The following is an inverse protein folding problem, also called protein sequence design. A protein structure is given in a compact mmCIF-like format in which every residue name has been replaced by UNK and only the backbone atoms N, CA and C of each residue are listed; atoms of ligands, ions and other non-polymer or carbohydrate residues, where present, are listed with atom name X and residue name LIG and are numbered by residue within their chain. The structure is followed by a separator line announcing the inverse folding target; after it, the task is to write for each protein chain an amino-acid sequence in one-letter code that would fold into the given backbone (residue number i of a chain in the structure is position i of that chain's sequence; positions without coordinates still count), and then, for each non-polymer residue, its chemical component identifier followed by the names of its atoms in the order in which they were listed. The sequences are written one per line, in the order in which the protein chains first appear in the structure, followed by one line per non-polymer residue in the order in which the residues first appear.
data_IF_293196903975
#
_entry.id   IF_293196903975
#
_cell.length_a   1.000
_cell.length_b   1.000
_cell.length_c   1.000
_cell.angle_alpha   90.00
_cell.angle_beta   90.00
_cell.angle_gamma   90.00
#
_symmetry.space_group_name_H-M   'P 1'
#
loop_
_entity.id
_entity.type
_entity.pdbx_description
1 polymer ?
#
# COMPACT_ATOMS: atom_id res chain seq x y z
N UNK A 1 49.31 -49.05 21.98
CA UNK A 1 48.17 -48.50 23.06
C UNK A 1 48.03 -47.01 22.61
N UNK A 2 48.98 -46.03 22.72
CA UNK A 2 49.17 -44.39 22.77
C UNK A 2 48.45 -44.31 21.19
N UNK A 3 48.58 -44.86 19.77
CA UNK A 3 47.51 -44.06 19.15
C UNK A 3 46.35 -44.79 18.63
N UNK A 4 45.43 -45.79 19.87
CA UNK A 4 44.45 -45.70 19.30
C UNK A 4 43.27 -44.92 20.27
N UNK A 5 44.14 -43.83 21.27
CA UNK A 5 43.94 -43.01 21.91
C UNK A 5 43.65 -41.80 21.37
N UNK A 6 44.45 -41.49 20.98
CA UNK A 6 45.00 -40.83 19.96
C UNK A 6 43.93 -39.95 18.75
N UNK A 7 43.85 -41.61 18.57
CA UNK A 7 42.56 -41.16 17.29
C UNK A 7 40.94 -40.84 17.38
N UNK A 8 40.79 -41.57 18.45
CA UNK A 8 39.37 -41.33 19.50
C UNK A 8 39.52 -39.83 20.35
N UNK A 9 40.58 -39.20 20.38
CA UNK A 9 39.91 -37.87 20.99
C UNK A 9 40.10 -37.46 19.53
N UNK A 10 41.12 -37.01 18.64
CA UNK A 10 40.73 -36.53 17.46
C UNK A 10 39.29 -36.39 16.62
N UNK A 11 38.97 -37.50 16.89
CA UNK A 11 37.28 -37.83 16.16
C UNK A 11 36.28 -37.32 17.82
N UNK A 12 36.54 -37.05 18.53
CA UNK A 12 35.71 -36.50 19.72
C UNK A 12 36.09 -34.83 19.73
N UNK A 13 36.97 -34.28 19.18
CA UNK A 13 37.15 -33.05 19.08
C UNK A 13 36.50 -33.02 17.64
N UNK A 14 36.45 -33.50 16.46
CA UNK A 14 36.11 -33.08 15.60
C UNK A 14 34.42 -33.78 15.27
N UNK A 15 34.01 -34.01 16.18
CA UNK A 15 32.62 -34.14 16.44
C UNK A 15 31.66 -33.28 18.00
N UNK A 16 33.00 -32.61 18.74
CA UNK A 16 32.78 -31.55 19.61
C UNK A 16 32.57 -30.44 18.40
N UNK A 17 33.31 -30.22 17.48
CA UNK A 17 33.85 -28.79 16.57
C UNK A 17 32.40 -28.77 15.80
N UNK A 18 31.99 -29.91 15.16
CA UNK A 18 30.39 -30.15 14.52
C UNK A 18 29.54 -29.82 15.06
N UNK A 19 29.16 -30.14 16.50
CA UNK A 19 28.31 -29.46 17.02
C UNK A 19 28.10 -28.52 17.47
N UNK A 20 29.45 -28.06 17.92
CA UNK A 20 29.46 -26.30 18.27
C UNK A 20 29.06 -25.50 16.59
N UNK A 21 29.76 -25.82 15.70
CA UNK A 21 29.31 -25.35 14.44
C UNK A 21 27.60 -25.51 13.86
N UNK A 22 26.97 -26.63 14.61
CA UNK A 22 25.45 -26.96 14.08
C UNK A 22 25.06 -26.21 15.08
N UNK A 23 25.23 -25.60 16.50
CA UNK A 23 24.95 -25.34 17.57
C UNK A 23 25.06 -23.86 17.10
N UNK A 24 25.75 -23.54 17.04
CA UNK A 24 25.95 -21.98 15.92
C UNK A 24 25.32 -21.11 15.08
N UNK A 25 25.19 -21.99 14.26
CA UNK A 25 24.31 -21.90 12.82
C UNK A 25 22.62 -22.27 12.79
N UNK A 26 22.54 -22.76 14.20
CA UNK A 26 21.05 -23.36 14.55
C UNK A 26 20.90 -21.95 15.44
N UNK A 27 21.48 -21.21 16.01
CA UNK A 27 21.51 -19.66 17.19
C UNK A 27 21.63 -18.72 16.15
N UNK A 28 22.77 -18.62 14.67
CA UNK A 28 22.36 -17.24 13.91
C UNK A 28 20.81 -17.81 12.92
N UNK A 29 19.85 -17.72 13.60
CA UNK A 29 18.62 -17.23 13.28
C UNK A 29 19.06 -15.66 13.16
N UNK A 30 19.52 -15.44 11.92
CA UNK A 30 19.74 -14.34 11.36
C UNK A 30 18.62 -13.28 12.18
N UNK A 31 18.39 -12.29 12.79
CA UNK A 31 17.79 -10.95 12.46
C UNK A 31 18.03 -10.21 11.24
N UNK A 32 17.47 -11.10 10.04
CA UNK A 32 17.14 -9.71 8.95
C UNK A 32 16.49 -8.91 9.80
N UNK A 33 17.60 -7.49 9.15
CA UNK A 33 17.41 -5.97 9.80
C UNK A 33 16.84 -5.90 8.30
N UNK A 34 15.69 -5.92 8.39
CA UNK A 34 14.93 -5.52 7.06
C UNK A 34 15.67 -4.01 7.09
N UNK A 35 16.73 -3.54 6.15
CA UNK A 35 16.75 -2.31 6.31
C UNK A 35 14.99 -1.46 5.50
N UNK A 36 14.88 -0.39 6.35
CA UNK A 36 13.57 0.33 6.13
C UNK A 36 13.43 0.67 4.85
N UNK A 37 12.28 0.41 4.09
CA UNK A 37 12.11 1.33 2.70
C UNK A 37 12.38 2.44 2.81
N UNK A 38 12.55 3.19 3.62
CA UNK A 38 12.19 5.15 3.65
C UNK A 38 12.01 5.75 4.59
N UNK A 39 11.98 6.57 4.89
CA UNK A 39 11.49 7.90 5.49
C UNK A 39 10.86 8.80 5.19
N UNK A 40 10.03 8.75 6.04
CA UNK A 40 8.82 9.81 6.09
C UNK A 40 8.68 11.21 6.94
N UNK A 41 7.94 12.14 6.88
CA UNK A 41 8.08 13.33 7.96
C UNK A 41 6.85 12.98 8.28
N UNK A 42 6.25 12.56 9.33
CA UNK A 42 5.12 12.67 9.70
C UNK A 42 4.53 13.73 10.68
N UNK A 43 3.22 14.14 10.73
CA UNK A 43 2.83 15.06 11.65
C UNK A 43 1.78 14.68 12.44
N UNK A 44 1.31 14.95 13.33
CA UNK A 44 0.30 14.72 14.42
C UNK A 44 -0.32 15.76 14.74
N UNK A 45 -1.33 16.43 13.42
CA UNK A 45 -2.07 17.44 13.69
C UNK A 45 -3.15 17.94 14.87
N UNK A 46 -4.32 18.68 14.27
CA UNK A 46 -5.43 18.59 15.52
C UNK A 46 -6.16 17.29 16.13
N UNK A 47 -6.63 17.46 17.45
CA UNK A 47 -7.39 16.51 17.62
C UNK A 47 -8.77 16.47 16.93
N UNK A 48 -9.44 15.60 17.14
CA UNK A 48 -10.95 15.29 16.20
C UNK A 48 -11.50 14.54 17.48
N UNK A 49 -12.65 14.67 18.39
CA UNK A 49 -13.03 14.48 19.22
C UNK A 49 -14.04 13.20 18.40
N UNK A 50 -13.81 12.09 19.18
CA UNK A 50 -15.38 11.07 19.21
C UNK A 50 -15.86 10.74 20.29
N UNK A 51 -16.88 10.47 20.63
CA UNK A 51 -17.90 10.03 21.67
C UNK A 51 -16.59 10.68 22.86
N UNK A 52 -16.05 9.43 24.00
CA UNK A 52 -15.52 9.70 24.77
C UNK A 52 -13.95 10.20 24.94
N UNK A 53 -13.83 10.28 23.51
CA UNK A 53 -12.25 10.44 22.86
C UNK A 53 -11.99 11.36 22.09
N UNK A 54 -10.31 10.99 21.56
CA UNK A 54 -10.56 11.65 20.43
C UNK A 54 -9.21 11.00 19.64
N UNK A 55 -8.88 10.82 18.16
CA UNK A 55 -7.75 11.32 17.45
C UNK A 55 -7.06 12.40 16.76
N UNK A 56 -5.88 12.04 16.47
CA UNK A 56 -5.87 13.63 15.74
C UNK A 56 -5.67 13.13 14.63
N UNK A 57 -5.63 14.24 13.19
CA UNK A 57 -5.61 14.47 12.07
C UNK A 57 -3.94 14.25 11.74
N UNK A 58 -3.26 13.28 11.55
CA UNK A 58 -2.27 12.83 10.93
C UNK A 58 -2.20 12.56 9.70
N UNK A 59 -1.00 13.42 9.20
CA UNK A 59 -0.48 13.58 8.08
C UNK A 59 1.11 12.98 8.09
N UNK A 60 1.86 12.86 6.80
CA UNK A 60 3.33 12.54 6.07
C UNK A 60 3.30 13.19 4.63
N UNK A 61 4.55 13.75 5.07
CA UNK A 61 5.04 14.50 3.09
C UNK A 61 4.08 15.45 2.75
N UNK A 62 3.99 16.20 3.71
CA UNK A 62 2.51 17.53 3.34
C UNK A 62 1.27 16.94 3.52
N UNK A 63 0.08 16.52 2.83
CA UNK A 63 -1.06 16.43 3.17
C UNK A 63 -1.53 15.15 3.00
N UNK A 64 -0.66 13.97 3.38
CA UNK A 64 -1.06 12.39 2.42
C UNK A 64 -1.66 12.13 4.05
N UNK A 65 -2.57 11.45 4.00
CA UNK A 65 -3.23 11.11 5.22
C UNK A 65 -2.59 9.92 5.80
N UNK A 66 -2.30 9.91 6.87
CA UNK A 66 -2.08 8.51 7.88
C UNK A 66 -3.01 7.89 9.27
N UNK A 67 -3.13 7.14 9.62
CA UNK A 67 -3.93 6.47 10.84
C UNK A 67 -3.06 5.85 11.65
N UNK A 68 -3.67 5.76 12.93
CA UNK A 68 -3.38 5.07 13.81
C UNK A 68 -3.92 3.32 13.74
N UNK A 69 -3.17 2.65 14.31
CA UNK A 69 -3.60 1.30 14.09
C UNK A 69 -4.09 0.50 15.26
N UNK A 70 -3.83 1.54 16.74
CA UNK A 70 -3.56 0.76 18.05
C UNK A 70 -3.80 1.69 18.86
N UNK A 71 -5.68 2.30 19.08
CA UNK A 71 -5.71 3.38 19.97
C UNK A 71 -5.82 3.32 21.52
N UNK A 72 -4.88 3.04 22.03
CA UNK A 72 -4.58 2.27 23.81
C UNK A 72 -3.20 3.05 23.80
N UNK A 73 -2.75 3.12 22.59
CA UNK A 73 -1.23 3.59 22.67
C UNK A 73 -1.02 4.92 22.44
N UNK A 74 0.21 5.83 22.54
CA UNK A 74 0.14 7.13 22.42
C UNK A 74 0.10 6.94 21.19
N UNK A 75 -0.34 8.40 20.88
CA UNK A 75 0.26 8.72 19.08
C UNK A 75 1.71 9.59 18.99
N UNK A 76 2.42 8.93 17.64
CA UNK A 76 3.73 9.29 17.54
C UNK A 76 3.61 10.76 17.78
N UNK A 77 5.40 11.13 18.77
CA UNK A 77 5.26 12.84 17.97
C UNK A 77 5.81 12.97 16.64
N UNK A 78 4.89 14.45 16.13
CA UNK A 78 6.04 14.92 15.20
C UNK A 78 7.43 14.58 14.57
N UNK A 79 7.93 13.99 13.75
CA UNK A 79 9.15 13.75 13.43
C UNK A 79 9.32 12.82 11.93
N UNK A 80 10.51 12.16 11.27
CA UNK A 80 11.39 11.81 10.41
C UNK A 80 10.88 10.22 11.31
N UNK A 81 10.12 9.34 10.44
CA UNK A 81 10.26 7.71 10.81
C UNK A 81 10.56 7.05 9.70
N UNK A 82 11.32 5.77 9.98
CA UNK A 82 11.30 4.88 9.07
C UNK A 82 10.51 4.12 9.08
N UNK A 83 9.92 3.39 7.68
CA UNK A 83 8.87 2.52 7.21
C UNK A 83 8.98 1.37 6.55
N UNK A 84 8.18 0.54 6.39
CA UNK A 84 8.29 -0.37 5.80
C UNK A 84 6.75 -0.15 4.46
N UNK A 85 7.22 -0.90 3.52
CA UNK A 85 6.04 -1.09 2.60
C UNK A 85 4.67 -2.12 2.44
N UNK A 86 3.41 -1.85 2.77
CA UNK A 86 2.60 -2.64 2.49
C UNK A 86 2.37 -3.78 1.54
N UNK A 87 2.40 -4.71 1.90
CA UNK A 87 2.72 -5.74 1.08
C UNK A 87 1.35 -5.67 -0.15
N UNK A 88 1.33 -6.00 -1.57
CA UNK A 88 0.45 -5.92 -2.35
C UNK A 88 -1.21 -6.23 -2.24
N UNK A 89 -0.82 -7.43 -1.05
CA UNK A 89 -2.07 -8.27 -0.95
C UNK A 89 -2.75 -7.78 0.11
N UNK A 90 -2.03 -7.40 0.93
CA UNK A 90 -2.56 -6.46 2.25
C UNK A 90 -3.65 -5.91 2.37
N UNK A 91 -4.49 -6.34 3.32
CA UNK A 91 -5.95 -5.46 3.86
C UNK A 91 -5.45 -4.45 4.27
N UNK A 92 -4.83 -4.35 4.73
CA UNK A 92 -4.36 -2.39 5.09
C UNK A 92 -4.54 -1.49 4.13
N UNK A 93 -3.44 -2.23 2.94
CA UNK A 93 -2.82 -1.67 1.61
C UNK A 93 -4.43 -0.85 1.31
N UNK A 94 -4.91 -2.29 0.75
CA UNK A 94 -6.83 -2.15 0.36
C UNK A 94 -7.28 -1.22 0.97
N UNK A 95 -7.46 -1.27 2.35
CA UNK A 95 -8.20 -0.24 3.04
C UNK A 95 -8.18 1.76 3.10
N UNK A 96 -6.75 1.23 3.19
CA UNK A 96 -5.88 3.10 2.64
C UNK A 96 -6.25 3.32 1.19
N UNK A 97 -6.61 2.92 0.42
CA UNK A 97 -6.84 3.10 -1.05
C UNK A 97 -7.95 3.29 -0.95
N UNK A 98 -8.93 3.08 -0.05
CA UNK A 98 -10.56 3.06 -0.07
C UNK A 98 -11.08 3.99 1.17
N UNK A 99 -10.52 4.44 1.91
CA UNK A 99 -10.52 5.50 3.00
C UNK A 99 -10.14 6.69 2.70
N UNK A 100 -11.00 7.70 3.61
CA UNK A 100 -10.48 9.18 3.21
C UNK A 100 -9.25 9.25 3.48
N UNK A 101 -8.50 10.05 2.22
CA UNK A 101 -7.30 10.67 1.97
C UNK A 101 -6.70 9.75 0.95
N UNK A 102 -7.24 8.54 0.59
CA UNK A 102 -6.73 7.33 -0.74
C UNK A 102 -7.91 7.79 -1.89
N UNK A 103 -6.90 7.45 -2.69
CA UNK A 103 -7.61 7.71 -4.51
C UNK A 103 -9.35 7.05 -4.70
N UNK A 104 -9.21 5.66 -4.33
CA UNK A 104 -10.67 4.96 -4.11
C UNK A 104 -11.48 5.64 -3.53
N UNK A 105 -11.32 6.23 -2.48
CA UNK A 105 -12.32 6.71 -1.52
C UNK A 105 -13.39 7.90 -1.93
N UNK A 106 -12.93 8.98 -3.36
CA UNK A 106 -13.77 9.80 -3.74
C UNK A 106 -14.55 9.00 -4.65
N UNK A 107 -13.96 8.41 -5.72
CA UNK A 107 -14.52 7.38 -6.53
C UNK A 107 -15.43 6.45 -6.07
N UNK A 108 -15.39 5.64 -5.11
CA UNK A 108 -15.73 4.53 -4.97
C UNK A 108 -16.65 4.30 -3.71
N UNK A 109 -16.24 5.09 -2.50
CA UNK A 109 -16.57 4.65 -1.09
C UNK A 109 -17.82 5.74 -0.31
N UNK A 110 -17.07 6.60 -1.28
CA UNK A 110 -17.49 8.23 -0.02
C UNK A 110 -19.30 8.35 0.13
N UNK A 111 -19.46 8.56 -1.27
CA UNK A 111 -20.79 8.47 -2.15
C UNK A 111 -21.78 7.55 -1.53
N UNK A 112 -21.40 6.44 -1.72
CA UNK A 112 -21.91 5.03 -0.74
C UNK A 112 -22.27 4.88 0.71
N UNK A 113 -21.00 5.16 0.78
CA UNK A 113 -20.86 4.72 2.63
C UNK A 113 -20.80 5.69 3.73
N UNK A 114 -20.63 6.63 3.04
CA UNK A 114 -20.17 7.99 3.79
C UNK A 114 -20.91 9.33 3.57
N UNK A 115 -22.16 9.33 2.95
CA UNK A 115 -23.21 10.37 2.85
C UNK A 115 -23.70 10.57 3.95
N UNK A 116 -23.83 12.28 4.10
CA UNK A 116 -24.07 12.67 5.51
C UNK A 116 -23.09 12.47 6.89
N UNK A 117 -22.03 11.99 6.45
CA UNK A 117 -20.89 11.93 7.32
C UNK A 117 -20.19 13.19 7.03
N UNK A 118 -19.54 13.95 8.22
CA UNK A 118 -18.83 15.34 8.01
C UNK A 118 -17.03 14.11 7.50
N UNK A 119 -16.35 15.05 7.21
CA UNK A 119 -14.81 14.59 6.44
C UNK A 119 -14.27 13.91 8.07
N UNK A 120 -14.25 14.92 9.05
CA UNK A 120 -13.91 14.23 10.48
C UNK A 120 -13.96 12.98 10.55
N UNK A 121 -15.67 12.93 11.15
CA UNK A 121 -16.14 11.61 10.90
C UNK A 121 -15.93 10.65 10.24
N UNK A 122 -15.75 11.29 8.87
CA UNK A 122 -15.00 9.94 7.83
C UNK A 122 -13.64 9.48 7.70
N UNK A 123 -13.13 10.54 8.62
CA UNK A 123 -11.50 10.06 8.85
C UNK A 123 -11.47 9.23 10.36
N UNK A 124 -12.20 9.38 10.98
CA UNK A 124 -12.49 8.76 12.59
C UNK A 124 -12.84 7.42 12.25
N UNK A 125 -13.91 7.34 11.73
CA UNK A 125 -13.99 5.77 10.93
C UNK A 125 -13.29 5.40 10.05
N UNK A 126 -12.30 6.31 9.79
CA UNK A 126 -10.77 5.61 8.79
C UNK A 126 -10.23 5.19 10.06
N UNK A 127 -10.24 5.40 10.87
CA UNK A 127 -9.22 5.33 12.00
C UNK A 127 -9.41 3.93 12.58
N UNK A 128 -10.59 3.87 12.65
CA UNK A 128 -11.52 2.45 13.28
C UNK A 128 -11.77 1.34 12.14
N UNK A 129 -11.74 1.32 11.50
CA UNK A 129 -11.83 0.81 9.97
C UNK A 129 -10.26 0.26 10.34
N UNK A 130 -9.27 0.83 9.97
CA UNK A 130 -7.46 0.31 9.67
C UNK A 130 -6.91 -0.21 11.26
N UNK A 131 -7.85 0.19 12.28
CA UNK A 131 -7.25 -0.36 13.90
C UNK A 131 -7.96 -1.65 14.18
N UNK A 132 -9.64 -2.09 13.31
CA UNK A 132 -9.86 -3.53 13.26
C UNK A 132 -9.52 -4.45 12.14
N UNK A 133 -9.07 -3.43 10.75
CA UNK A 133 -8.46 -4.38 10.34
C UNK A 133 -6.94 -4.93 10.68
N UNK A 134 -6.28 -4.43 11.41
CA UNK A 134 -4.76 -4.61 12.07
C UNK A 134 -5.00 -5.40 13.10
N UNK A 135 -6.24 -5.53 13.48
CA UNK A 135 -6.60 -6.35 14.63
C UNK A 135 -6.90 -8.02 14.13
N UNK A 136 -6.94 -8.48 13.39
CA UNK A 136 -7.64 -9.79 12.57
C UNK A 136 -8.77 -9.54 12.47
N UNK A 137 -9.33 -8.34 12.31
CA UNK A 137 -11.09 -8.28 12.50
C UNK A 137 -11.70 -8.66 13.98
N UNK A 138 -10.70 -8.62 15.02
CA UNK A 138 -11.80 -8.60 16.27
C UNK A 138 -11.90 -7.38 17.03
N UNK A 139 -13.35 -7.35 17.63
CA UNK A 139 -13.46 -6.20 18.50
C UNK A 139 -12.77 -6.09 19.94
N UNK A 140 -12.34 -7.39 20.06
CA UNK A 140 -11.95 -7.50 21.35
C UNK A 140 -10.81 -6.83 21.67
N UNK A 141 -9.66 -6.07 20.59
CA UNK A 141 -8.74 -5.76 20.90
C UNK A 141 -8.34 -4.41 21.28
N UNK A 142 -9.51 -3.53 21.62
CA UNK A 142 -9.56 -2.39 21.71
C UNK A 142 -9.56 -1.29 20.64
N UNK A 143 -9.81 -1.75 19.15
CA UNK A 143 -9.72 -1.13 18.17
C UNK A 143 -10.97 -0.07 18.49
N UNK A 144 -12.17 -0.35 18.64
CA UNK A 144 -13.12 0.43 18.96
C UNK A 144 -12.92 1.33 20.35
N UNK A 145 -11.75 1.30 21.26
CA UNK A 145 -12.06 2.15 22.17
C UNK A 145 -12.65 3.39 22.02
N UNK A 146 -13.54 3.61 22.98
CA UNK A 146 -14.24 5.04 23.31
C UNK A 146 -15.14 5.94 21.99
N UNK A 147 -15.38 4.12 21.26
CA UNK A 147 -16.19 5.06 19.97
C UNK A 147 -17.50 4.84 19.84
N UNK A 148 -18.29 5.63 19.80
CA UNK A 148 -19.64 5.47 19.53
C UNK A 148 -20.28 4.29 19.03
N UNK A 149 -21.39 3.61 19.31
CA UNK A 149 -22.11 2.35 18.72
C UNK A 149 -22.40 2.40 16.97
N UNK A 150 -22.58 3.93 16.63
CA UNK A 150 -22.74 4.03 15.50
C UNK A 150 -21.28 4.02 14.60
N UNK A 151 -20.80 4.90 15.16
CA UNK A 151 -19.24 5.16 14.60
C UNK A 151 -18.38 3.49 14.27
N UNK A 152 -19.02 2.41 15.31
CA UNK A 152 -18.61 0.83 15.31
C UNK A 152 -18.52 0.59 14.21
N UNK A 153 -20.47 0.44 13.69
CA UNK A 153 -21.14 -0.20 13.24
C UNK A 153 -21.23 0.43 11.74
N UNK A 154 -20.78 1.50 11.56
CA UNK A 154 -20.18 2.15 10.18
C UNK A 154 -18.96 1.53 9.87
N UNK A 155 -17.61 1.31 10.72
CA UNK A 155 -16.64 1.17 10.62
C UNK A 155 -16.47 -0.44 10.23
N UNK A 156 -17.53 -1.13 11.06
CA UNK A 156 -17.19 -2.72 10.49
C UNK A 156 -18.35 -2.68 8.88
N UNK A 157 -19.29 -2.29 8.76
CA UNK A 157 -20.07 -1.69 7.12
C UNK A 157 -19.14 -1.98 6.31
N UNK A 158 -18.09 -0.51 6.54
CA UNK A 158 -16.77 -0.15 5.96
C UNK A 158 -15.92 -1.17 5.88
N UNK A 159 -15.33 -1.78 6.25
CA UNK A 159 -14.25 -2.79 6.61
C UNK A 159 -14.95 -3.60 5.60
N UNK A 160 -15.74 -4.77 6.05
CA UNK A 160 -16.57 -5.44 5.35
C UNK A 160 -17.26 -5.21 3.51
N UNK A 161 -16.91 -4.15 2.99
CA UNK A 161 -17.38 -3.48 1.68
C UNK A 161 -16.56 -3.64 1.13
N UNK A 162 -14.81 -3.17 2.05
CA UNK A 162 -13.79 -2.87 1.46
C UNK A 162 -13.33 -4.88 1.16
N UNK A 163 -13.13 -5.17 1.93
CA UNK A 163 -13.05 -6.86 1.24
C UNK A 163 -13.51 -7.38 -0.33
N UNK A 164 -14.83 -6.96 -0.45
CA UNK A 164 -15.02 -7.34 -2.22
C UNK A 164 -14.79 -6.36 -3.03
N UNK A 165 -14.23 -5.24 -2.50
CA UNK A 165 -13.94 -4.48 -3.83
C UNK A 165 -12.59 -4.60 -4.79
N UNK A 166 -12.49 -4.08 -5.62
CA UNK A 166 -11.43 -4.35 -6.48
C UNK A 166 -9.94 -4.32 -5.62
N UNK A 167 -8.88 -5.03 -5.91
CA UNK A 167 -7.33 -4.79 -5.24
C UNK A 167 -7.13 -3.41 -6.17
N UNK A 168 -6.43 -2.63 -5.04
CA UNK A 168 -5.60 -1.60 -5.50
C UNK A 168 -4.54 -1.55 -6.26
N UNK A 169 -4.87 -0.32 -7.81
CA UNK A 169 -3.99 -0.78 -8.73
C UNK A 169 -2.30 -1.25 -8.05
N UNK A 170 -1.30 -1.77 -9.12
CA UNK A 170 -0.09 -2.48 -8.77
C UNK A 170 0.61 -0.98 -8.42
N UNK A 171 0.69 0.00 -9.04
CA UNK A 171 1.75 1.41 -8.82
C UNK A 171 1.25 2.05 -7.39
N UNK A 172 0.41 1.54 -7.02
CA UNK A 172 -0.72 2.17 -5.65
C UNK A 172 0.42 1.67 -4.27
N UNK A 173 0.79 3.01 -3.54
CA UNK A 173 2.00 2.41 -2.39
C UNK A 173 1.41 2.50 -1.07
N UNK A 174 1.39 2.48 -0.14
CA UNK A 174 0.88 1.80 0.96
C UNK A 174 2.23 1.76 2.31
N UNK A 175 2.40 2.10 3.20
CA UNK A 175 3.58 1.81 4.02
C UNK A 175 2.67 1.80 5.69
N UNK A 176 3.82 1.09 6.72
CA UNK A 176 3.60 0.49 7.81
C UNK A 176 4.33 1.43 8.71
N UNK A 177 4.46 2.76 9.57
CA UNK A 177 5.69 2.95 10.75
C UNK A 177 5.47 2.21 11.33
N UNK A 178 6.40 0.71 12.14
CA UNK A 178 6.10 0.13 13.53
C UNK A 178 6.06 1.28 14.82
N UNK A 179 5.45 0.60 15.48
CA UNK A 179 5.58 1.49 16.90
C UNK A 179 7.00 1.52 17.79
N UNK A 180 7.57 1.74 18.38
CA UNK A 180 8.30 1.57 19.60
C UNK A 180 7.99 2.52 20.73
N UNK A 181 7.18 2.21 21.31
CA UNK A 181 6.53 2.94 22.91
C UNK A 181 5.41 3.59 22.50
N UNK A 182 5.17 3.77 20.78
CA UNK A 182 3.58 5.03 20.44
C UNK A 182 3.06 3.58 20.00
N UNK A 183 1.36 4.14 18.97
CA UNK A 183 1.11 3.55 18.23
C UNK A 183 1.87 3.31 16.77
N UNK A 184 1.37 1.90 16.17
CA UNK A 184 2.25 2.03 14.88
C UNK A 184 0.55 3.13 13.81
N UNK A 185 1.62 3.18 12.79
CA UNK A 185 0.85 4.36 11.72
C UNK A 185 1.03 3.70 10.84
N UNK A 186 -0.18 3.92 9.82
CA UNK A 186 -0.13 3.12 7.75
C UNK A 186 -0.80 4.47 7.87
N UNK A 187 -0.23 4.32 6.12
CA UNK A 187 -0.34 5.35 5.31
C UNK A 187 -0.41 5.40 4.29
N UNK A 188 -0.54 6.19 3.31
CA UNK A 188 -0.58 5.73 1.21
C UNK A 188 -0.53 7.05 0.67
N UNK A 189 0.50 7.23 -0.08
CA UNK A 189 0.67 7.71 -1.02
C UNK A 189 -0.50 8.07 -1.84
N UNK A 190 -1.05 9.75 -2.08
CA UNK A 190 -2.77 9.44 -2.97
C UNK A 190 -1.53 9.72 -4.22
N UNK A 191 -2.11 8.72 -4.46
CA UNK A 191 -1.32 8.14 -6.21
C UNK A 191 -2.91 8.57 -7.39
N UNK A 192 -2.95 9.23 -7.99
CA UNK A 192 -3.98 9.11 -9.69
C UNK A 192 -3.21 8.41 -10.34
N UNK A 193 -3.52 6.49 -10.33
CA UNK A 193 -3.64 5.54 -11.05
C UNK A 193 -2.97 6.30 -12.60
N UNK A 194 -1.85 6.05 -13.39
CA UNK A 194 -1.67 6.31 -14.53
C UNK A 194 -1.17 5.45 -15.23
N UNK A 195 -1.24 5.26 -16.77
CA UNK A 195 -0.95 4.56 -17.71
C UNK A 195 -0.56 5.00 -18.97
N UNK A 196 -0.11 4.50 -19.67
CA UNK A 196 -0.31 4.86 -20.98
C UNK A 196 -0.29 3.63 -22.04
N UNK A 197 -0.72 4.42 -23.31
CA UNK A 197 -1.38 3.70 -24.59
C UNK A 197 -0.07 3.76 -24.86
N UNK A 198 0.14 2.16 -25.75
CA UNK A 198 1.35 2.42 -27.05
C UNK A 198 -0.10 1.77 -28.05
N UNK A 199 0.40 2.55 -29.66
CA UNK A 199 -0.11 1.93 -30.93
C UNK A 199 0.55 1.71 -31.65
N UNK A 200 0.34 0.54 -32.25
CA UNK A 200 1.12 0.13 -33.61
C UNK A 200 0.78 -0.01 -34.76
N UNK A 201 0.60 0.53 -35.89
CA UNK A 201 0.23 0.79 -36.70
C UNK A 201 0.67 -0.38 -38.34
N UNK A 202 0.38 -1.43 -38.65
CA UNK A 202 1.22 -2.14 -39.26
C UNK A 202 0.43 -2.68 -40.56
N UNK A 203 0.90 -2.60 -42.04
CA UNK A 203 0.20 -3.07 -42.60
C UNK A 203 0.06 -4.96 -42.66
N UNK A 204 -1.44 -5.24 -43.49
CA UNK A 204 -1.56 -6.38 -43.51
C UNK A 204 -0.92 -7.21 -44.35
N UNK A 205 -0.73 -6.56 -45.45
CA UNK A 205 -0.36 -6.92 -46.67
C UNK A 205 0.79 -5.85 -47.28
N UNK A 206 1.88 -6.52 -47.19
CA UNK A 206 3.51 -5.36 -47.17
C UNK A 206 3.73 -5.34 -49.33
N UNK A 207 3.05 -6.41 -49.58
CA UNK A 207 3.39 -6.13 -50.94
C UNK A 207 1.96 -5.19 -52.06
N UNK A 208 1.16 -4.78 -51.02
CA UNK A 208 0.25 -3.55 -51.31
C UNK A 208 0.23 -2.11 -51.47
N UNK A 209 0.91 -2.30 -49.37
CA UNK A 209 1.27 -0.66 -49.03
C UNK A 209 2.62 -0.55 -49.09
N UNK A 210 3.63 -1.27 -49.61
CA UNK A 210 5.29 -1.45 -49.28
C UNK A 210 5.43 -0.25 -51.00
N UNK A 211 6.26 1.30 -50.36
CA UNK A 211 5.77 2.01 -51.78
C UNK A 211 5.23 2.58 -52.36
N UNK A 212 4.05 2.39 -51.25
CA UNK A 212 2.57 3.22 -51.91
C UNK A 212 2.02 4.13 -50.83
N UNK A 213 2.28 5.75 -51.46
CA UNK A 213 1.96 6.78 -50.71
C UNK A 213 0.77 7.00 -50.81
N UNK A 214 -0.74 6.05 -50.69
CA UNK A 214 -1.77 6.15 -50.30
C UNK A 214 -2.02 4.82 -48.68
N UNK A 215 -0.61 4.14 -48.43
CA UNK A 215 -0.83 3.47 -47.29
C UNK A 215 -0.09 3.93 -46.30
N UNK A 216 0.15 4.96 -46.01
CA UNK A 216 1.11 5.65 -45.19
C UNK A 216 0.90 4.98 -43.94
N UNK A 217 2.24 4.41 -43.24
CA UNK A 217 1.97 3.86 -41.57
C UNK A 217 1.89 5.57 -40.96
N UNK A 218 2.39 6.84 -41.17
CA UNK A 218 2.85 7.85 -40.40
C UNK A 218 1.52 8.90 -40.86
N UNK A 219 1.10 9.53 -39.78
CA UNK A 219 -0.22 9.88 -39.80
C UNK A 219 -1.17 9.22 -39.40
N UNK A 220 -1.71 8.47 -39.21
CA UNK A 220 -2.63 8.00 -38.42
C UNK A 220 -3.40 8.40 -37.18
N UNK A 221 -4.55 8.93 -37.20
CA UNK A 221 -5.23 9.57 -36.07
C UNK A 221 -6.17 8.78 -35.31
N UNK A 222 -5.34 8.33 -33.74
CA UNK A 222 -6.42 7.57 -33.25
C UNK A 222 -6.88 8.22 -32.02
N UNK A 223 -8.13 8.64 -31.49
CA UNK A 223 -9.13 8.86 -30.63
C UNK A 223 -9.14 7.94 -29.21
N UNK A 224 -8.44 8.66 -28.07
CA UNK A 224 -8.48 7.47 -26.59
C UNK A 224 -9.89 8.48 -26.05
N UNK A 225 -10.80 7.64 -25.60
CA UNK A 225 -12.02 7.39 -25.20
C UNK A 225 -11.94 6.86 -23.55
N UNK A 226 -12.11 8.16 -22.76
CA UNK A 226 -12.97 7.24 -21.44
C UNK A 226 -14.44 7.80 -21.45
N UNK A 227 -15.24 6.35 -21.42
CA UNK A 227 -16.69 6.38 -22.34
C UNK A 227 -16.23 7.05 -23.30
N UNK A 228 -17.46 8.03 -22.74
CA UNK A 228 -17.81 9.10 -24.59
C UNK A 228 -17.09 10.37 -25.09
N UNK A 229 -16.18 10.14 -23.54
CA UNK A 229 -15.29 11.65 -23.55
C UNK A 229 -13.83 11.44 -24.37
N UNK A 230 -13.56 11.88 -25.04
CA UNK A 230 -12.28 12.36 -26.14
C UNK A 230 -11.34 12.82 -24.76
N UNK A 231 -10.27 11.98 -24.45
CA UNK A 231 -9.22 12.39 -23.60
C UNK A 231 -7.86 13.00 -24.46
N UNK A 232 -7.62 12.17 -25.73
CA UNK A 232 -6.30 12.02 -26.30
C UNK A 232 -6.77 11.86 -27.84
N UNK A 233 -6.20 12.50 -28.48
CA UNK A 233 -5.44 12.01 -30.44
C UNK A 233 -4.39 11.78 -30.22
N UNK A 234 -4.08 10.56 -30.50
CA UNK A 234 -2.69 10.06 -31.13
C UNK A 234 -2.06 9.74 -32.71
N UNK A 235 -0.89 10.56 -33.02
CA UNK A 235 -0.64 10.35 -34.59
C UNK A 235 0.02 9.23 -34.69
N UNK A 236 0.39 8.03 -35.26
CA UNK A 236 1.60 7.64 -35.73
C UNK A 236 2.27 8.56 -36.33
N UNK A 237 3.71 7.99 -36.18
CA UNK A 237 4.81 8.07 -36.75
C UNK A 237 5.30 7.26 -38.17
N UNK A 238 6.38 7.88 -38.76
CA UNK A 238 6.92 6.95 -39.59
C UNK A 238 7.09 5.28 -39.82
N UNK A 239 7.17 4.85 -38.71
CA UNK A 239 7.32 3.16 -38.13
C UNK A 239 5.68 3.07 -38.18
N UNK A 240 4.64 3.74 -38.12
CA UNK A 240 3.51 3.45 -37.16
C UNK A 240 3.27 3.65 -36.02
N UNK A 241 3.71 3.66 -35.28
CA UNK A 241 4.29 4.04 -33.90
C UNK A 241 3.84 5.43 -33.08
N UNK A 242 2.65 4.86 -32.07
CA UNK A 242 2.09 6.27 -31.33
C UNK A 242 2.36 5.49 -29.55
N UNK A 243 2.24 6.98 -28.90
CA UNK A 243 2.38 6.81 -27.59
C UNK A 243 1.56 8.01 -26.82
N UNK A 244 0.47 7.29 -25.94
CA UNK A 244 -0.07 8.58 -25.01
C UNK A 244 0.58 9.31 -24.11
N UNK A 245 0.03 10.52 -23.72
CA UNK A 245 0.56 10.99 -22.38
C UNK A 245 0.40 9.92 -21.66
N UNK A 246 0.41 10.43 -19.82
CA UNK A 246 -0.27 9.75 -18.84
C UNK A 246 -1.55 9.76 -19.07
N UNK A 247 -2.25 8.76 -19.13
CA UNK A 247 -3.53 8.23 -18.85
C UNK A 247 -3.96 8.06 -17.62
N UNK A 248 -5.03 8.34 -16.80
CA UNK A 248 -5.81 8.36 -15.31
C UNK A 248 -7.12 7.52 -15.58
#
# INVERSE_FOLDING_TARGET
MLERTNQSIHRLLAFLLAVLVTVGTVFSGGMTVHAADGTVSFHAGANIPYGDYFTSRMTFDGNNTAYCVEPLKKTPASGSYSYDLLAKDSPLRKALYYLNGGYGYEKTVKDKYFSGWSDDNSYVIGHLVVAYIYAGYSSDTGAFHGAPQSFIDKAKEVAQAIKSLPAPPENFRAFIIPGSGSQTVVGSWYQVPYGYLEIRKSSANASVSDGNSNYSLQGAEYGIYKGDELVQTLTTDKNGYAKSGELE
#
